data_IF_985238013744
#
_entry.id   IF_985238013744
#
_cell.length_a   1.000
_cell.length_b   1.000
_cell.length_c   1.000
_cell.angle_alpha   90.00
_cell.angle_beta   90.00
_cell.angle_gamma   90.00
#
_symmetry.space_group_name_H-M   'P 1'
#
loop_
_entity.id
_entity.type
_entity.pdbx_description
1 polymer ?
#
# COMPACT_ATOMS: atom_id res chain seq x y z
N UNK A 1 -32.53 -66.40 -19.35
CA UNK A 1 -32.64 -65.16 -18.73
C UNK A 1 -32.34 -64.50 -17.64
N UNK A 2 -30.80 -64.43 -17.17
CA UNK A 2 -29.85 -64.17 -16.73
C UNK A 2 -28.91 -63.16 -16.85
N UNK A 3 -29.03 -62.17 -16.00
CA UNK A 3 -27.72 -61.43 -15.56
C UNK A 3 -27.73 -60.61 -14.78
N UNK A 4 -27.74 -60.38 -13.28
CA UNK A 4 -26.80 -59.62 -12.35
C UNK A 4 -27.11 -58.18 -12.23
N UNK A 5 -27.68 -57.60 -11.20
CA UNK A 5 -27.99 -56.87 -10.87
C UNK A 5 -26.78 -56.06 -10.34
N UNK A 6 -26.04 -55.10 -10.95
CA UNK A 6 -24.20 -54.86 -10.35
C UNK A 6 -24.66 -53.79 -9.30
N UNK A 7 -23.93 -53.71 -8.50
CA UNK A 7 -23.75 -53.17 -7.17
C UNK A 7 -22.96 -51.76 -7.77
N UNK A 8 -23.86 -50.60 -7.21
CA UNK A 8 -22.88 -49.56 -7.39
C UNK A 8 -22.17 -49.57 -6.56
N UNK A 9 -21.00 -49.11 -6.38
CA UNK A 9 -19.82 -49.07 -4.78
C UNK A 9 -20.12 -47.32 -5.10
N UNK A 10 -20.73 -47.41 -3.85
CA UNK A 10 -20.54 -45.76 -3.34
C UNK A 10 -18.89 -45.72 -2.93
N UNK A 11 -18.07 -44.74 -3.93
CA UNK A 11 -16.54 -43.87 -3.68
C UNK A 11 -16.93 -43.08 -2.55
N UNK A 12 -16.25 -43.31 -1.42
CA UNK A 12 -15.67 -42.04 -0.34
C UNK A 12 -15.39 -40.67 -1.33
N UNK A 13 -16.60 -39.95 -1.26
CA UNK A 13 -16.50 -38.41 -0.79
C UNK A 13 -14.93 -38.08 -0.51
N UNK A 14 -13.85 -37.40 -0.88
CA UNK A 14 -12.94 -36.81 -0.68
C UNK A 14 -12.95 -35.37 -0.35
N UNK A 15 -12.82 -35.76 1.20
CA UNK A 15 -13.30 -33.89 1.65
C UNK A 15 -11.79 -33.07 0.48
N UNK A 16 -13.23 -32.02 -0.16
CA UNK A 16 -12.25 -31.01 -1.11
C UNK A 16 -11.23 -30.14 -0.25
N UNK A 17 -10.17 -30.59 -0.97
CA UNK A 17 -9.13 -29.33 -0.12
C UNK A 17 -9.71 -27.83 -0.29
N UNK A 18 -10.29 -27.28 0.81
CA UNK A 18 -10.01 -25.82 1.03
C UNK A 18 -9.06 -25.15 0.64
N UNK A 19 -8.95 -24.46 -0.83
CA UNK A 19 -7.80 -23.84 -0.90
C UNK A 19 -7.63 -22.65 -0.01
N UNK A 20 -6.52 -22.80 0.86
CA UNK A 20 -6.22 -21.30 2.06
C UNK A 20 -5.82 -21.09 0.52
N UNK A 21 -6.02 -19.50 0.68
CA UNK A 21 -5.76 -18.94 -0.03
C UNK A 21 -4.29 -18.30 0.55
N UNK A 22 -3.18 -18.76 0.63
CA UNK A 22 -2.03 -18.53 1.74
C UNK A 22 -1.48 -16.94 1.34
N UNK A 23 -1.77 -16.36 1.97
CA UNK A 23 -1.50 -15.27 1.81
C UNK A 23 0.31 -15.00 2.21
N UNK A 24 0.97 -14.43 0.76
CA UNK A 24 2.39 -14.12 0.53
C UNK A 24 3.09 -13.32 2.18
N UNK A 25 3.88 -14.02 2.56
CA UNK A 25 4.64 -13.21 3.81
C UNK A 25 5.41 -12.44 3.18
N UNK A 26 5.03 -10.86 4.16
CA UNK A 26 6.32 -10.05 3.63
C UNK A 26 7.66 -10.32 4.11
N UNK A 27 8.60 -9.71 3.20
CA UNK A 27 10.22 -10.49 3.75
C UNK A 27 10.75 -9.49 3.40
N UNK A 28 11.75 -8.50 4.84
CA UNK A 28 12.69 -7.78 4.10
C UNK A 28 13.29 -7.79 3.32
N UNK A 29 13.57 -9.19 1.67
CA UNK A 29 14.00 -9.10 0.93
C UNK A 29 13.37 -8.64 -0.01
N UNK A 30 11.97 -9.13 -0.09
CA UNK A 30 10.87 -8.47 -0.77
C UNK A 30 11.45 -6.96 -1.14
N UNK A 31 11.03 -6.28 0.30
CA UNK A 31 11.55 -4.89 0.24
C UNK A 31 12.76 -4.24 -0.48
N UNK A 32 13.62 -4.75 -0.16
CA UNK A 32 14.91 -3.84 -0.46
C UNK A 32 14.74 -4.86 -2.18
N UNK A 33 14.32 -5.96 -2.73
CA UNK A 33 14.17 -5.62 -4.12
C UNK A 33 13.34 -4.33 -4.80
N UNK A 34 12.42 -4.41 -3.77
CA UNK A 34 11.56 -3.22 -4.43
C UNK A 34 12.38 -1.65 -4.44
N UNK A 35 12.98 -1.51 -3.41
CA UNK A 35 13.78 -0.47 -3.16
C UNK A 35 14.96 -0.17 -4.23
N UNK A 36 15.40 -1.39 -4.24
CA UNK A 36 16.50 -1.21 -5.21
C UNK A 36 16.03 -0.75 -7.08
N UNK A 37 14.56 -1.52 -7.34
CA UNK A 37 14.15 -1.73 -8.57
C UNK A 37 13.30 0.44 -8.45
N UNK A 38 13.64 0.42 -7.80
CA UNK A 38 12.35 2.04 -7.81
C UNK A 38 13.77 2.80 -7.52
N UNK A 39 15.10 2.93 -7.01
CA UNK A 39 15.76 3.62 -7.36
C UNK A 39 16.88 3.84 -8.33
N UNK A 40 16.78 2.28 -8.87
CA UNK A 40 17.63 1.79 -9.99
C UNK A 40 17.10 2.33 -11.71
N UNK A 41 15.64 1.97 -11.35
CA UNK A 41 14.82 1.67 -12.93
C UNK A 41 13.83 2.51 -12.17
N UNK A 42 13.07 2.89 -11.84
CA UNK A 42 12.23 4.01 -11.41
C UNK A 42 10.75 3.14 -11.40
N UNK A 43 10.69 1.84 -11.28
CA UNK A 43 9.89 0.54 -11.44
C UNK A 43 9.18 0.98 -10.68
N UNK A 44 7.36 1.51 -11.68
CA UNK A 44 6.03 1.22 -11.35
C UNK A 44 5.49 0.06 -10.76
N UNK A 45 6.11 -0.74 -10.87
CA UNK A 45 6.01 -2.44 -10.62
C UNK A 45 6.36 -2.49 -8.87
N UNK A 46 7.45 -1.72 -8.85
CA UNK A 46 8.06 -1.80 -7.28
C UNK A 46 7.28 -0.55 -6.31
N UNK A 47 6.63 0.34 -7.08
CA UNK A 47 5.91 1.59 -6.59
C UNK A 47 4.72 1.04 -5.86
N UNK A 48 3.66 0.26 -6.83
CA UNK A 48 2.98 -0.17 -6.62
C UNK A 48 2.77 -1.42 -5.36
N UNK A 49 4.20 -2.42 -5.45
CA UNK A 49 4.05 -3.46 -4.59
C UNK A 49 4.77 -2.56 -3.30
N UNK A 50 5.46 -1.78 -2.54
CA UNK A 50 6.00 -1.37 -1.66
C UNK A 50 4.82 -0.04 -1.23
N UNK A 51 3.53 0.45 -1.76
CA UNK A 51 2.61 1.23 -1.53
C UNK A 51 1.52 -0.06 -1.17
N UNK A 52 1.37 -0.91 -1.25
CA UNK A 52 0.68 -2.14 -1.05
C UNK A 52 1.15 -3.05 0.52
N UNK A 53 2.30 -3.20 0.30
CA UNK A 53 3.13 -3.05 2.20
C UNK A 53 2.73 -2.46 2.73
N UNK A 54 2.99 -1.31 2.19
CA UNK A 54 2.69 0.53 3.47
C UNK A 54 0.87 0.36 3.74
N UNK A 55 0.67 0.51 3.09
CA UNK A 55 -1.15 -0.20 3.20
C UNK A 55 -1.47 -1.03 4.23
N UNK A 56 -0.63 -2.34 3.94
CA UNK A 56 -0.71 -3.19 5.18
C UNK A 56 -0.30 -2.88 6.58
N UNK A 57 1.09 -2.49 6.51
CA UNK A 57 1.26 -1.69 7.54
C UNK A 57 0.80 -0.46 8.49
N UNK A 58 0.41 0.46 7.84
CA UNK A 58 -0.57 1.57 8.41
C UNK A 58 -1.81 0.72 9.01
N UNK A 59 -2.01 -0.22 8.50
CA UNK A 59 -3.38 -0.66 8.92
C UNK A 59 -3.25 -2.03 9.96
N UNK A 60 -2.29 -2.09 10.27
CA UNK A 60 -1.76 -3.54 10.88
C UNK A 60 -2.47 -3.50 12.43
N UNK A 61 -2.88 -4.08 13.08
CA UNK A 61 -3.45 -4.09 14.44
C UNK A 61 -4.84 -3.55 13.74
N UNK A 62 -5.46 -3.21 12.87
CA UNK A 62 -6.83 -2.74 12.76
C UNK A 62 -7.65 -4.29 12.09
N UNK A 63 -8.51 -4.76 13.31
CA UNK A 63 -9.13 -5.50 13.34
C UNK A 63 -10.19 -5.91 11.87
N UNK A 64 -10.05 -4.99 10.91
CA UNK A 64 -11.02 -4.71 9.90
C UNK A 64 -10.88 -5.85 8.96
N UNK A 65 -11.29 -6.96 8.60
CA UNK A 65 -11.46 -8.31 7.86
C UNK A 65 -11.88 -7.77 6.70
N UNK A 66 -10.91 -6.93 6.00
CA UNK A 66 -10.99 -7.04 4.16
C UNK A 66 -10.52 -7.70 3.71
N UNK A 67 -11.15 -8.93 2.75
CA UNK A 67 -10.37 -9.97 1.87
C UNK A 67 -9.18 -9.08 0.98
N UNK A 68 -8.33 -8.14 1.13
CA UNK A 68 -7.36 -7.92 0.16
C UNK A 68 -6.40 -7.83 1.03
N UNK A 69 -6.81 -7.47 2.30
CA UNK A 69 -5.05 -7.51 2.93
C UNK A 69 -5.10 -8.73 3.49
N UNK A 70 -5.37 -9.59 3.34
CA UNK A 70 -5.74 -11.25 3.69
C UNK A 70 -4.06 -11.68 3.03
N UNK A 71 -3.32 -11.01 1.77
CA UNK A 71 -2.67 -11.31 0.82
C UNK A 71 -1.13 -10.73 1.88
N UNK A 72 -1.20 -10.51 2.69
CA UNK A 72 -0.08 -10.09 3.82
C UNK A 72 -0.25 -9.99 5.27
N UNK A 73 -1.27 -10.93 5.90
CA UNK A 73 -1.43 -11.50 7.12
C UNK A 73 -0.32 -11.35 8.20
N UNK A 74 1.00 -11.59 7.70
CA UNK A 74 1.84 -11.93 8.73
C UNK A 74 3.01 -10.39 8.26
N UNK A 75 3.41 -9.80 9.13
CA UNK A 75 4.69 -9.09 9.50
C UNK A 75 5.64 -9.04 10.51
N UNK A 76 6.62 -9.13 9.99
CA UNK A 76 7.54 -9.19 11.99
C UNK A 76 7.80 -7.66 11.92
N UNK A 77 7.89 -7.16 12.98
CA UNK A 77 8.39 -5.92 13.10
C UNK A 77 9.47 -5.12 12.66
N UNK A 78 10.29 -6.08 12.16
CA UNK A 78 11.72 -5.82 11.67
C UNK A 78 11.42 -5.78 9.49
N UNK A 79 10.27 -5.94 9.04
CA UNK A 79 9.54 -5.43 7.79
C UNK A 79 8.33 -4.64 8.06
N UNK A 80 7.46 -4.30 9.26
CA UNK A 80 7.07 -3.31 9.49
C UNK A 80 7.64 -1.97 9.36
N UNK A 81 8.92 -1.97 10.56
CA UNK A 81 9.61 -1.03 10.70
C UNK A 81 10.55 0.04 9.04
N UNK A 82 10.68 -0.98 8.15
CA UNK A 82 11.93 -0.79 7.36
C UNK A 82 10.70 -0.25 6.09
N UNK A 83 9.26 -0.91 5.80
CA UNK A 83 8.53 -0.44 5.21
C UNK A 83 8.49 1.09 5.76
N UNK A 84 8.16 1.45 6.72
CA UNK A 84 7.21 2.84 7.40
C UNK A 84 8.58 3.68 7.34
N UNK A 85 9.74 3.51 7.40
CA UNK A 85 11.45 4.11 7.55
C UNK A 85 11.80 4.40 5.95
N UNK A 86 11.47 3.64 5.19
CA UNK A 86 11.62 3.34 3.71
C UNK A 86 10.45 4.91 3.02
N UNK A 87 9.26 3.99 2.95
CA UNK A 87 8.30 4.75 2.68
C UNK A 87 7.75 6.26 2.90
N UNK A 88 7.98 6.79 4.17
CA UNK A 88 7.82 7.84 4.93
C UNK A 88 8.89 8.62 4.37
N UNK A 89 10.30 8.45 4.09
CA UNK A 89 11.65 8.79 3.91
C UNK A 89 12.01 9.39 2.22
N UNK A 90 11.04 8.36 1.18
CA UNK A 90 11.07 8.34 0.17
C UNK A 90 9.94 8.81 -0.75
N UNK A 91 8.78 8.16 -0.29
CA UNK A 91 7.53 8.64 -1.19
C UNK A 91 7.66 9.86 -2.12
N UNK A 92 7.98 10.98 -1.14
CA UNK A 92 7.63 12.32 -2.02
C UNK A 92 8.65 12.35 -3.04
N UNK A 93 9.88 12.11 -2.69
CA UNK A 93 10.63 12.27 -4.29
C UNK A 93 10.36 11.68 -5.24
N UNK A 94 10.13 10.09 -5.03
CA UNK A 94 9.84 9.07 -5.88
C UNK A 94 8.13 10.00 -6.39
N UNK A 95 7.61 10.35 -5.67
CA UNK A 95 6.18 10.56 -6.29
C UNK A 95 6.36 11.67 -7.65
N UNK A 96 6.91 12.65 -7.06
CA UNK A 96 7.80 13.89 -7.77
C UNK A 96 8.72 13.71 -8.88
N UNK A 97 9.21 12.56 -9.07
CA UNK A 97 10.04 12.01 -9.94
C UNK A 97 8.79 11.76 -10.83
N UNK A 98 8.18 10.66 -10.94
CA UNK A 98 7.12 9.90 -11.38
C UNK A 98 6.53 10.66 -12.05
N UNK A 99 5.66 11.48 -11.42
CA UNK A 99 4.88 12.77 -11.62
C UNK A 99 5.45 13.88 -12.32
N UNK A 100 6.50 13.80 -12.57
CA UNK A 100 7.41 14.77 -13.49
C UNK A 100 6.86 16.46 -12.52
N UNK A 101 7.30 16.11 -11.10
CA UNK A 101 7.28 17.73 -10.51
C UNK A 101 8.42 17.95 -10.45
N UNK A 102 8.59 19.27 -9.75
CA UNK A 102 9.79 20.30 -9.05
C UNK A 102 10.18 18.69 -7.76
N UNK A 103 10.99 19.05 -7.42
CA UNK A 103 12.07 18.11 -6.13
C UNK A 103 11.70 18.48 -5.31
N UNK A 104 10.99 19.78 -4.60
CA UNK A 104 10.73 20.66 -3.75
C UNK A 104 9.18 21.72 -4.00
N UNK A 105 8.33 21.89 -3.00
CA UNK A 105 7.43 23.02 -3.34
C UNK A 105 6.31 22.55 -4.28
N UNK A 106 6.25 23.37 -4.86
CA UNK A 106 5.09 23.40 -5.91
C UNK A 106 4.00 23.73 -5.61
N UNK A 107 2.91 24.58 -6.46
CA UNK A 107 1.50 25.75 -6.24
C UNK A 107 0.53 24.67 -6.41
N UNK A 108 -0.40 25.29 -5.91
CA UNK A 108 -2.30 24.31 -6.22
C UNK A 108 -2.12 24.14 -7.38
N UNK A 109 -1.93 25.48 -8.25
CA UNK A 109 -2.17 25.72 -9.72
C UNK A 109 -1.65 24.05 -10.40
N UNK A 110 -0.16 23.69 -10.05
CA UNK A 110 0.80 22.92 -10.46
C UNK A 110 0.05 21.41 -10.56
N UNK A 111 -0.58 21.13 -9.28
CA UNK A 111 -1.39 20.03 -8.86
C UNK A 111 -2.57 19.90 -9.74
N UNK A 112 -3.37 20.55 -9.98
CA UNK A 112 -4.60 20.67 -10.95
C UNK A 112 -4.36 20.71 -12.11
N UNK A 113 -2.70 21.26 -12.85
CA UNK A 113 -2.64 20.89 -14.47
C UNK A 113 -2.36 19.51 -14.17
N UNK A 114 -1.53 18.63 -13.28
CA UNK A 114 -1.04 17.56 -12.79
C UNK A 114 -2.51 16.50 -12.97
N UNK A 115 -3.53 16.69 -12.30
CA UNK A 115 -4.70 16.19 -11.95
C UNK A 115 -5.24 15.78 -13.87
N UNK A 116 -5.09 16.70 -14.73
CA UNK A 116 -5.68 16.18 -16.01
C UNK A 116 -4.81 15.29 -17.15
N UNK A 117 -3.50 15.18 -16.31
CA UNK A 117 -2.61 14.07 -17.27
C UNK A 117 -2.98 13.06 -17.25
N UNK A 118 -2.18 12.00 -17.96
CA UNK A 118 -2.59 10.46 -18.34
C UNK A 118 -1.54 10.04 -16.77
N UNK A 119 -0.03 10.37 -16.55
CA UNK A 119 -0.01 10.13 -15.32
C UNK A 119 -0.90 10.08 -14.41
N UNK A 120 -1.21 11.14 -13.76
CA UNK A 120 -2.12 11.42 -12.70
C UNK A 120 -3.50 10.45 -12.92
N UNK A 121 -4.04 10.30 -13.60
CA UNK A 121 -5.46 9.30 -14.09
C UNK A 121 -5.05 8.19 -13.77
N UNK A 122 -3.50 7.49 -14.52
CA UNK A 122 -3.42 6.39 -14.00
C UNK A 122 -2.93 6.04 -12.76
N UNK A 123 -2.36 6.81 -11.95
CA UNK A 123 -1.65 6.47 -10.90
C UNK A 123 -1.58 7.59 -9.31
N UNK A 124 -2.72 8.63 -9.84
CA UNK A 124 -2.64 9.17 -8.76
C UNK A 124 -3.65 8.81 -7.52
N UNK A 125 -3.95 7.63 -7.53
CA UNK A 125 -4.73 6.69 -6.56
C UNK A 125 -3.28 6.17 -5.58
N UNK A 126 -2.31 6.01 -5.74
CA UNK A 126 -0.81 5.81 -5.05
C UNK A 126 -0.48 6.68 -4.20
N UNK A 127 -1.00 8.17 -4.63
CA UNK A 127 -0.75 9.58 -3.51
C UNK A 127 -1.48 9.67 -2.89
N UNK A 128 -3.20 9.44 -3.72
CA UNK A 128 -3.95 9.52 -2.18
C UNK A 128 -4.15 7.96 -1.09
N UNK A 129 -3.59 6.81 -1.49
CA UNK A 129 -3.43 6.11 -0.96
C UNK A 129 -2.51 6.59 -0.02
N UNK A 130 -1.05 6.90 0.15
CA UNK A 130 0.15 7.31 0.75
C UNK A 130 -0.88 8.25 1.78
N UNK A 131 -1.40 9.40 1.64
CA UNK A 131 -2.03 10.16 2.26
C UNK A 131 -2.93 10.03 3.13
N UNK A 132 -4.13 8.88 2.50
CA UNK A 132 -4.73 8.09 3.75
C UNK A 132 -4.42 7.43 4.85
N UNK A 133 -3.79 6.81 4.17
CA UNK A 133 -2.97 6.05 5.03
C UNK A 133 -1.79 6.21 5.98
N UNK A 134 -0.96 7.24 6.06
CA UNK A 134 -0.23 8.09 6.79
C UNK A 134 -1.04 8.67 7.63
N UNK A 135 -2.21 9.38 7.40
CA UNK A 135 -3.29 9.60 8.13
C UNK A 135 -4.06 8.91 9.06
N UNK A 136 -4.29 8.12 8.95
CA UNK A 136 -4.69 6.88 9.36
C UNK A 136 -3.66 6.16 10.72
N UNK A 137 -2.40 6.14 10.18
CA UNK A 137 -1.44 5.04 11.18
C UNK A 137 -1.17 6.50 12.00
N UNK A 138 -0.88 7.89 11.81
CA UNK A 138 -1.17 9.09 12.70
C UNK A 138 -1.92 8.96 13.88
N UNK A 139 -3.34 8.64 13.72
CA UNK A 139 -4.23 8.20 14.68
C UNK A 139 -3.74 7.38 15.66
N UNK A 140 -3.01 6.47 14.92
CA UNK A 140 -2.78 5.10 15.92
C UNK A 140 -1.35 5.32 16.65
N UNK A 141 -0.59 5.99 16.39
CA UNK A 141 0.58 6.49 16.99
C UNK A 141 0.49 6.82 18.57
N UNK A 142 1.32 6.15 19.24
CA UNK A 142 1.26 7.20 20.68
C UNK A 142 3.05 7.28 20.94
N UNK A 143 3.97 7.32 20.20
CA UNK A 143 5.51 7.88 20.01
C UNK A 143 5.29 9.19 19.74
N UNK A 144 5.79 9.87 20.69
CA UNK A 144 6.00 11.61 20.21
C UNK A 144 6.86 11.60 19.21
N UNK A 145 7.89 10.65 18.84
CA UNK A 145 9.02 11.18 18.32
C UNK A 145 8.61 10.66 16.33
N UNK A 146 7.97 9.52 17.03
CA UNK A 146 7.63 8.83 15.72
C UNK A 146 6.22 10.20 15.00
N UNK A 147 5.80 10.05 15.74
CA UNK A 147 4.19 10.97 15.13
C UNK A 147 5.14 12.42 14.74
N UNK A 148 6.21 13.09 15.04
CA UNK A 148 6.93 14.09 14.83
C UNK A 148 7.46 14.17 13.74
N UNK A 149 8.07 12.32 13.42
CA UNK A 149 9.38 12.05 11.98
C UNK A 149 7.61 12.02 11.05
N UNK A 150 6.72 11.45 11.12
CA UNK A 150 5.86 10.96 10.35
C UNK A 150 5.13 13.07 10.15
N UNK A 151 4.80 13.30 10.78
CA UNK A 151 4.07 14.86 10.24
C UNK A 151 5.72 15.60 9.61
N UNK A 152 6.68 15.46 10.00
CA UNK A 152 7.62 16.22 9.03
C UNK A 152 7.63 15.82 7.55
N UNK A 153 7.80 14.27 7.57
CA UNK A 153 7.86 13.93 5.97
C UNK A 153 6.22 13.69 4.96
N UNK A 154 5.13 14.04 5.90
CA UNK A 154 3.88 14.54 5.30
C UNK A 154 4.07 15.57 5.25
N UNK A 155 4.31 16.48 5.56
CA UNK A 155 4.73 17.92 5.53
C UNK A 155 5.27 18.34 4.11
N UNK A 156 6.12 17.69 3.73
CA UNK A 156 6.76 17.35 2.39
C UNK A 156 6.29 17.03 1.26
N UNK A 157 4.86 16.19 1.39
CA UNK A 157 4.09 15.58 0.32
C UNK A 157 2.30 16.51 0.86
N UNK A 158 2.60 17.56 1.77
CA UNK A 158 1.69 18.51 1.81
C UNK A 158 0.93 18.78 0.37
N UNK A 159 1.72 19.28 -0.85
CA UNK A 159 0.82 20.09 -1.79
C UNK A 159 0.12 19.08 -2.47
N UNK A 160 0.25 17.73 -2.34
CA UNK A 160 -0.71 16.81 -3.08
C UNK A 160 -2.04 16.80 -2.27
N UNK A 161 -1.82 17.28 -1.22
CA UNK A 161 -3.59 17.50 -0.55
C UNK A 161 -4.21 18.31 -1.73
N UNK A 162 -3.92 19.16 -2.15
CA UNK A 162 -4.77 20.15 -3.41
C UNK A 162 -5.42 19.27 -4.34
N UNK A 163 -4.99 18.08 -4.32
CA UNK A 163 -6.10 16.56 -5.04
C UNK A 163 -7.03 16.43 -4.56
N UNK A 164 -7.13 16.28 -3.20
CA UNK A 164 -7.72 15.30 -2.20
C UNK A 164 -8.57 16.28 -1.10
N UNK A 165 -10.06 17.24 -2.32
CA UNK A 165 -10.65 18.26 -0.96
C UNK A 165 -10.85 17.68 0.03
N UNK A 166 -11.36 16.57 -0.15
CA UNK A 166 -11.79 15.70 1.23
C UNK A 166 -11.31 15.34 2.14
N UNK A 167 -9.81 14.92 1.73
CA UNK A 167 -8.76 14.57 2.81
C UNK A 167 -8.49 16.03 3.40
N UNK A 168 -8.30 16.96 2.46
CA UNK A 168 -7.69 18.29 3.11
C UNK A 168 -8.53 19.07 4.34
N UNK A 169 -10.18 18.68 3.66
CA UNK A 169 -10.82 19.33 4.70
C UNK A 169 -11.04 18.26 6.22
N UNK A 170 -10.43 17.19 6.43
CA UNK A 170 -10.50 16.34 7.29
C UNK A 170 -9.36 16.65 8.09
N UNK A 171 -8.03 17.37 7.91
CA UNK A 171 -7.11 17.40 8.35
C UNK A 171 -6.39 18.47 8.65
N UNK A 172 -6.69 19.90 7.80
CA UNK A 172 -6.75 21.47 8.15
C UNK A 172 -7.38 21.84 8.43
N UNK A 173 -7.51 22.39 9.14
CA UNK A 173 -8.84 22.78 10.08
C UNK A 173 -8.17 24.44 9.96
#
# INVERSE_FOLDING_TARGET
EDTDVDEVELEPFLPTESTQKSGKVLTTVMIDSWCKNISENGSVGAIRSIMRAYHTACHYGDDNKNESSRKFSVMTSSVFNKIMVFVLNKIDGIFRTFLKLPETGGKKETIIELMTTKAWKDHGYLVKSYLGNTLHVLQQMTDTEMISFTLQRLRSSAVFLAAFPSLLRRYIK
#
